data_IF_430674134215
#
_entry.id   IF_430674134215
#
_cell.length_a   1.000
_cell.length_b   1.000
_cell.length_c   1.000
_cell.angle_alpha   90.00
_cell.angle_beta   90.00
_cell.angle_gamma   90.00
#
_symmetry.space_group_name_H-M   'P 1'
#
loop_
_entity.id
_entity.type
_entity.pdbx_description
1 polymer ?
#
# COMPACT_ATOMS: atom_id res chain seq x y z
N UNK A 1 -10.17 -1.41 18.45
CA UNK A 1 -9.25 -0.87 17.97
C UNK A 1 -9.11 0.25 19.26
N UNK A 2 -10.22 1.07 19.79
CA UNK A 2 -9.68 2.15 20.56
C UNK A 2 -9.19 1.57 21.73
N UNK A 3 -9.55 -0.01 22.48
CA UNK A 3 -9.07 -0.39 23.61
C UNK A 3 -7.60 -0.91 23.58
N UNK A 4 -7.56 -1.44 22.44
CA UNK A 4 -6.08 -1.91 22.33
C UNK A 4 -5.13 -1.16 22.28
N UNK A 5 -5.69 0.11 21.95
CA UNK A 5 -4.34 1.53 21.92
C UNK A 5 -4.17 1.81 23.48
N UNK A 6 -5.02 1.78 24.27
CA UNK A 6 -5.59 2.50 25.29
C UNK A 6 -4.65 1.70 26.60
N UNK A 7 -4.96 0.39 26.28
CA UNK A 7 -4.22 -0.43 27.40
C UNK A 7 -2.75 -0.38 27.47
N UNK A 8 -2.04 0.10 26.57
CA UNK A 8 -0.51 0.64 26.41
C UNK A 8 -0.03 2.00 27.11
N UNK A 9 -0.82 2.92 26.32
CA UNK A 9 -0.86 4.23 26.85
C UNK A 9 -2.41 4.86 25.96
N UNK A 10 -3.36 5.00 27.01
CA UNK A 10 -4.11 6.23 26.72
C UNK A 10 -4.38 7.56 26.36
N UNK A 11 -2.90 8.57 26.67
CA UNK A 11 -2.41 9.81 26.59
C UNK A 11 -2.35 9.31 24.87
N UNK A 12 -2.04 8.51 24.27
CA UNK A 12 -1.39 8.67 23.00
C UNK A 12 -3.11 9.26 22.19
N UNK A 13 -4.37 8.80 22.55
CA UNK A 13 -4.96 8.79 21.70
C UNK A 13 -5.62 10.40 21.76
N UNK A 14 -5.20 11.22 22.86
CA UNK A 14 -5.20 12.93 23.04
C UNK A 14 -4.27 13.39 22.25
N UNK A 15 -3.19 13.06 22.46
CA UNK A 15 -1.69 13.66 22.30
C UNK A 15 -1.17 13.66 20.35
N UNK A 16 -1.72 12.45 20.24
CA UNK A 16 -1.16 11.94 18.59
C UNK A 16 -2.95 12.05 17.61
N UNK A 17 -2.56 12.99 16.75
CA UNK A 17 -3.87 13.32 16.12
C UNK A 17 -4.14 12.52 15.22
N UNK A 18 -3.18 11.63 14.76
CA UNK A 18 -3.75 10.03 13.96
C UNK A 18 -4.87 9.59 14.49
N UNK A 19 -4.63 9.02 15.76
CA UNK A 19 -4.91 8.02 16.57
C UNK A 19 -6.35 8.36 16.84
N UNK A 20 -6.02 9.98 17.60
CA UNK A 20 -7.51 10.80 17.79
C UNK A 20 -8.62 10.68 16.22
N UNK A 21 -8.11 11.02 15.81
CA UNK A 21 -9.10 10.94 14.17
C UNK A 21 -9.58 9.29 14.10
N UNK A 22 -8.91 8.45 14.06
CA UNK A 22 -9.41 6.76 14.17
C UNK A 22 -10.69 6.32 14.58
N UNK A 23 -10.72 7.31 15.96
CA UNK A 23 -11.51 7.48 16.74
C UNK A 23 -13.25 7.92 16.26
N UNK A 24 -13.41 8.73 15.44
CA UNK A 24 -14.25 9.90 14.42
C UNK A 24 -14.41 8.45 13.14
N UNK A 25 -13.64 7.32 12.90
CA UNK A 25 -13.43 6.67 11.48
C UNK A 25 -14.94 6.57 11.37
N UNK A 26 -16.05 6.17 12.19
CA UNK A 26 -17.71 5.73 11.74
C UNK A 26 -17.67 6.74 11.38
N UNK A 27 -18.26 7.92 12.18
CA UNK A 27 -18.59 9.11 11.74
C UNK A 27 -18.29 9.93 10.70
N UNK A 28 -17.15 9.73 10.21
CA UNK A 28 -16.61 10.39 9.13
C UNK A 28 -16.49 9.27 7.89
N UNK A 29 -16.97 8.35 8.32
CA UNK A 29 -17.31 7.44 6.80
C UNK A 29 -18.60 7.65 6.56
N UNK A 30 -19.82 7.81 7.99
CA UNK A 30 -20.87 7.99 7.19
C UNK A 30 -21.06 9.33 6.66
N UNK A 31 -20.07 10.50 6.95
CA UNK A 31 -20.73 11.83 6.62
C UNK A 31 -20.34 12.24 5.28
N UNK A 32 -18.75 11.57 4.80
CA UNK A 32 -18.67 11.71 3.34
C UNK A 32 -18.46 10.24 2.77
N UNK A 33 -18.99 9.27 3.17
CA UNK A 33 -18.40 8.25 2.44
C UNK A 33 -17.48 7.56 2.36
N UNK A 34 -17.01 6.53 1.88
CA UNK A 34 -15.72 5.57 1.59
C UNK A 34 -14.19 6.40 1.50
N UNK A 35 -13.59 6.87 3.19
CA UNK A 35 -12.72 7.43 2.62
C UNK A 35 -11.40 7.42 2.08
N UNK A 36 -11.79 6.13 0.67
CA UNK A 36 -10.29 5.73 -0.16
C UNK A 36 -9.72 6.51 -0.89
N UNK A 37 -10.83 7.70 -1.12
CA UNK A 37 -10.97 8.54 -2.03
C UNK A 37 -9.93 9.91 -1.80
N UNK A 38 -9.73 10.18 -0.57
CA UNK A 38 -9.39 11.23 0.26
C UNK A 38 -7.91 10.60 1.19
N UNK A 39 -7.82 9.48 0.28
CA UNK A 39 -6.00 9.01 0.62
C UNK A 39 -4.99 9.94 0.09
N UNK A 40 -3.91 10.30 0.76
CA UNK A 40 -2.46 11.21 0.14
C UNK A 40 -2.15 10.72 -0.76
N UNK A 41 -2.10 9.11 -0.76
CA UNK A 41 -0.92 8.69 -1.80
C UNK A 41 -1.29 8.91 -3.16
N UNK A 42 -1.94 9.15 -3.46
CA UNK A 42 -2.64 10.06 -5.00
C UNK A 42 -1.70 11.16 -5.30
N UNK A 43 -1.91 11.88 -4.33
CA UNK A 43 -1.55 13.45 -4.32
C UNK A 43 -0.35 13.01 -4.00
N UNK A 44 0.93 12.09 -3.13
CA UNK A 44 2.23 12.13 -2.87
C UNK A 44 2.64 11.48 -4.52
N UNK A 45 2.01 10.54 -4.98
CA UNK A 45 2.77 10.46 -6.58
C UNK A 45 2.83 11.32 -7.27
N UNK A 46 1.74 12.78 -7.05
CA UNK A 46 2.38 13.98 -8.00
C UNK A 46 2.98 14.43 -7.67
N UNK A 47 3.53 14.47 -6.34
CA UNK A 47 5.04 15.57 -6.09
C UNK A 47 5.90 15.09 -7.25
N UNK A 48 5.84 13.79 -7.94
CA UNK A 48 7.24 13.71 -9.06
C UNK A 48 7.03 14.63 -10.04
N UNK A 49 5.83 14.92 -10.87
CA UNK A 49 4.85 15.88 -11.48
C UNK A 49 5.88 17.44 -11.16
N UNK A 50 5.49 17.56 -9.70
CA UNK A 50 5.73 18.60 -9.02
C UNK A 50 7.22 19.02 -9.12
N UNK A 51 8.42 18.31 -8.88
CA UNK A 51 9.95 18.45 -8.92
C UNK A 51 10.36 18.33 -10.32
N UNK A 52 9.36 17.39 -11.17
CA UNK A 52 9.48 17.90 -12.80
C UNK A 52 9.31 19.15 -13.24
N UNK A 53 8.72 19.33 -12.95
CA UNK A 53 8.15 21.06 -13.52
C UNK A 53 8.90 22.09 -12.78
N UNK A 54 9.52 21.73 -11.53
CA UNK A 54 10.47 22.46 -11.35
C UNK A 54 12.08 22.40 -11.70
N UNK A 55 12.39 21.13 -11.77
CA UNK A 55 13.59 20.96 -12.38
C UNK A 55 13.86 20.99 -14.03
N UNK A 56 12.75 21.44 -14.71
CA UNK A 56 12.56 21.93 -16.30
C UNK A 56 12.64 23.26 -16.51
N UNK A 57 12.37 23.94 -15.37
CA UNK A 57 11.98 25.37 -15.43
C UNK A 57 13.28 26.06 -15.41
N UNK A 58 13.82 27.58 -15.72
CA UNK A 58 14.82 28.19 -15.69
C UNK A 58 15.18 28.42 -14.23
N UNK A 59 14.40 28.19 -13.52
CA UNK A 59 14.88 28.63 -11.91
C UNK A 59 14.90 29.77 -11.06
N UNK A 60 14.41 31.15 -11.89
CA UNK A 60 14.17 31.97 -11.72
C UNK A 60 12.43 32.40 -10.47
N UNK A 61 11.71 32.18 -10.97
CA UNK A 61 10.09 31.68 -10.10
C UNK A 61 9.77 30.91 -10.15
N UNK A 62 10.19 29.44 -9.73
CA UNK A 62 9.95 28.31 -9.62
C UNK A 62 8.17 27.93 -9.58
N UNK A 63 7.50 28.89 -8.69
CA UNK A 63 6.08 28.69 -8.12
C UNK A 63 5.39 29.27 -9.36
N UNK A 64 5.49 30.35 -9.86
CA UNK A 64 4.88 30.94 -11.16
C UNK A 64 5.08 29.62 -11.88
N UNK A 65 6.40 29.31 -12.55
CA UNK A 65 6.87 28.69 -13.48
C UNK A 65 5.97 27.05 -13.74
N UNK A 66 5.81 26.31 -12.47
CA UNK A 66 5.16 25.62 -11.84
C UNK A 66 3.82 25.40 -12.47
N UNK A 67 3.05 26.87 -11.81
CA UNK A 67 1.58 27.13 -11.66
C UNK A 67 1.16 27.34 -13.53
N UNK A 68 2.23 27.88 -13.93
CA UNK A 68 1.67 27.81 -15.44
C UNK A 68 1.84 26.89 -16.50
N UNK A 69 3.03 25.45 -15.71
CA UNK A 69 3.24 24.10 -16.49
C UNK A 69 2.09 23.46 -15.80
N UNK A 70 1.47 22.73 -15.02
CA UNK A 70 0.43 22.68 -14.60
C UNK A 70 -0.54 23.24 -15.04
N UNK A 71 -1.21 24.70 -14.65
CA UNK A 71 -2.27 25.14 -15.65
C UNK A 71 -2.42 24.63 -17.21
N UNK A 72 -1.02 24.64 -17.98
CA UNK A 72 -1.05 24.18 -18.92
C UNK A 72 -1.33 22.78 -19.33
N UNK A 73 -0.61 21.73 -18.94
CA UNK A 73 -1.38 20.41 -18.67
C UNK A 73 -2.69 20.09 -18.48
N UNK A 74 -2.82 20.62 -17.48
CA UNK A 74 -4.74 20.69 -16.60
C UNK A 74 -5.63 20.79 -17.76
N UNK A 75 -5.32 22.02 -18.45
CA UNK A 75 -6.07 22.67 -19.56
C UNK A 75 -5.69 21.91 -20.75
N UNK A 76 -5.02 21.19 -21.31
CA UNK A 76 -4.48 20.04 -22.04
C UNK A 76 -5.59 18.60 -21.96
N UNK A 77 -5.60 18.42 -21.24
CA UNK A 77 -6.21 17.33 -20.23
C UNK A 77 -7.41 17.77 -20.62
N UNK A 78 -7.99 19.12 -19.93
CA UNK A 78 -9.63 19.26 -20.30
C UNK A 78 -10.06 19.26 -21.65
N UNK A 79 -9.10 19.85 -22.25
CA UNK A 79 -9.23 19.90 -23.68
C UNK A 79 -9.42 18.52 -24.70
N UNK A 80 -8.59 17.69 -24.25
CA UNK A 80 -8.67 15.92 -24.75
C UNK A 80 -9.59 15.77 -24.40
N UNK A 81 -10.01 15.82 -22.86
CA UNK A 81 -10.94 14.88 -22.50
C UNK A 81 -12.99 15.54 -23.15
N UNK A 82 -13.10 16.66 -23.39
CA UNK A 82 -14.39 16.81 -24.25
C UNK A 82 -14.60 17.93 -23.24
N UNK A 83 -13.50 18.79 -22.21
CA UNK A 83 -13.94 19.87 -21.63
C UNK A 83 -14.32 21.08 -22.10
N UNK A 84 -15.76 22.20 -22.06
CA UNK A 84 -15.99 23.12 -22.31
C UNK A 84 -15.14 24.38 -21.78
N UNK A 85 -14.40 25.14 -22.82
CA UNK A 85 -13.91 26.47 -21.78
C UNK A 85 -14.22 27.47 -22.90
N UNK A 86 -14.55 28.72 -21.99
CA UNK A 86 -15.23 29.69 -23.11
C UNK A 86 -13.99 30.39 -23.37
N UNK A 87 -14.09 31.21 -24.73
CA UNK A 87 -13.40 31.62 -26.28
C UNK A 87 -13.69 32.81 -25.55
N UNK A 88 -12.77 33.75 -24.96
CA UNK A 88 -13.09 35.27 -24.90
C UNK A 88 -12.90 36.16 -26.78
N UNK A 89 -12.88 35.41 -27.71
CA UNK A 89 -12.79 36.27 -28.75
C UNK A 89 -13.94 35.78 -29.69
N UNK A 90 -14.61 34.43 -29.51
CA UNK A 90 -15.55 34.66 -29.86
C UNK A 90 -17.36 34.82 -28.97
N UNK A 91 -16.63 34.77 -27.67
CA UNK A 91 -17.56 35.52 -26.24
C UNK A 91 -18.74 33.87 -26.49
N UNK A 92 -17.92 32.42 -26.52
CA UNK A 92 -19.21 31.67 -26.52
C UNK A 92 -18.47 30.36 -25.98
N UNK A 93 -18.68 29.59 -25.16
CA UNK A 93 -17.97 28.39 -24.68
C UNK A 93 -18.34 27.44 -26.05
N UNK A 94 -16.42 27.24 -26.22
CA UNK A 94 -16.14 25.75 -27.02
C UNK A 94 -15.57 24.88 -26.73
N UNK A 95 -15.50 23.70 -27.45
CA UNK A 95 -14.88 22.46 -26.81
C UNK A 95 -14.65 22.48 -28.44
N UNK A 96 -13.37 21.29 -27.65
CA UNK A 96 -12.24 20.46 -28.69
C UNK A 96 -13.22 20.00 -29.90
N UNK A 97 -13.14 19.83 -30.93
CA UNK A 97 -13.23 19.46 -32.29
C UNK A 97 -13.05 17.59 -32.02
N UNK A 98 -13.76 16.84 -32.78
CA UNK A 98 -13.98 15.62 -32.80
C UNK A 98 -12.38 14.79 -32.89
N UNK A 99 -11.78 15.41 -34.14
CA UNK A 99 -10.52 14.95 -34.14
C UNK A 99 -9.41 15.02 -33.02
N UNK A 100 -9.79 16.07 -32.36
CA UNK A 100 -8.91 16.49 -30.80
C UNK A 100 -9.22 15.10 -29.86
N UNK A 101 -10.65 15.21 -29.76
CA UNK A 101 -11.33 13.96 -28.56
C UNK A 101 -10.43 13.08 -28.78
N UNK A 102 -11.16 12.47 -30.61
CA UNK A 102 -10.39 11.25 -30.73
C UNK A 102 -8.92 11.05 -30.97
N UNK A 103 -7.81 12.15 -30.49
CA UNK A 103 -6.57 11.56 -30.41
C UNK A 103 -6.29 10.52 -29.34
N UNK A 104 -7.25 11.07 -27.48
CA UNK A 104 -7.10 10.43 -26.83
C UNK A 104 -6.99 8.75 -26.87
N UNK A 105 -8.43 8.49 -27.95
CA UNK A 105 -8.85 7.39 -28.06
C UNK A 105 -7.54 6.17 -29.03
N UNK A 106 -6.66 7.49 -30.16
CA UNK A 106 -6.14 6.60 -31.02
C UNK A 106 -4.49 6.52 -30.51
N UNK A 107 -4.20 7.28 -29.59
CA UNK A 107 -2.61 7.31 -29.28
C UNK A 107 -2.87 6.89 -27.57
N UNK A 108 -2.21 5.44 -27.53
CA UNK A 108 -1.97 5.05 -26.19
C UNK A 108 -0.83 5.61 -25.58
N UNK A 109 -0.04 6.25 -25.74
CA UNK A 109 0.95 6.62 -25.29
C UNK A 109 0.38 8.30 -24.58
N UNK A 110 0.26 8.87 -25.56
CA UNK A 110 -0.98 10.18 -25.12
C UNK A 110 -1.42 9.82 -23.71
N UNK A 111 -2.20 8.67 -23.80
CA UNK A 111 -3.38 8.20 -22.35
C UNK A 111 -2.89 7.82 -21.37
N UNK A 112 -1.01 7.14 -21.60
CA UNK A 112 -0.21 6.98 -20.69
C UNK A 112 0.49 8.23 -19.98
N UNK A 113 0.83 9.30 -20.93
CA UNK A 113 1.46 10.28 -20.17
C UNK A 113 0.64 11.31 -19.59
N UNK A 114 -1.35 10.96 -19.94
CA UNK A 114 -1.64 11.65 -18.86
C UNK A 114 -2.34 11.10 -18.02
N UNK A 115 -2.03 9.66 -17.45
CA UNK A 115 -2.48 8.60 -16.83
C UNK A 115 -3.90 8.43 -16.94
N UNK A 116 -4.08 8.94 -18.07
CA UNK A 116 -5.57 7.75 -18.72
C UNK A 116 -5.48 7.12 -19.50
N UNK A 117 -4.78 5.78 -18.40
CA UNK A 117 -5.17 4.70 -18.34
C UNK A 117 -6.55 4.16 -19.20
N UNK A 118 -6.60 3.29 -20.29
CA UNK A 118 -7.64 2.21 -20.00
C UNK A 118 -7.55 1.58 -19.69
N UNK A 119 -7.64 0.60 -18.47
CA UNK A 119 -7.97 -0.68 -18.04
C UNK A 119 -8.70 -1.44 -18.85
N UNK A 120 -8.02 -1.69 -20.27
CA UNK A 120 -9.00 -2.92 -20.96
C UNK A 120 -8.55 -3.83 -19.57
N UNK A 121 -10.18 -4.16 -19.02
CA UNK A 121 -10.65 -4.85 -18.01
C UNK A 121 -10.57 -6.24 -19.52
N UNK A 122 -8.84 -6.99 -18.96
CA UNK A 122 -8.44 -8.33 -19.57
C UNK A 122 -9.66 -8.94 -19.30
N UNK A 123 -10.02 -10.14 -19.60
CA UNK A 123 -11.27 -11.07 -19.47
C UNK A 123 -10.50 -12.18 -18.88
N UNK A 124 -11.16 -11.85 -17.90
CA UNK A 124 -10.37 -13.57 -16.31
C UNK A 124 -9.95 -14.65 -17.61
N UNK A 125 -8.53 -14.98 -17.22
CA UNK A 125 -8.10 -16.56 -17.77
C UNK A 125 -7.27 -15.47 -19.03
N UNK A 126 -7.10 -14.47 -19.45
CA UNK A 126 -6.05 -13.74 -19.69
C UNK A 126 -5.02 -14.07 -19.36
N UNK A 127 -3.64 -14.34 -20.17
CA UNK A 127 -2.30 -14.18 -20.03
C UNK A 127 -1.71 -13.32 -20.64
N UNK A 128 -0.60 -13.09 -20.08
CA UNK A 128 0.48 -11.99 -20.19
C UNK A 128 1.69 -13.02 -20.70
N UNK A 129 2.15 -12.92 -21.43
CA UNK A 129 3.53 -14.17 -22.10
C UNK A 129 4.42 -13.04 -21.64
N UNK A 130 5.47 -13.74 -21.39
CA UNK A 130 6.58 -13.18 -20.71
C UNK A 130 7.35 -11.98 -22.24
N UNK A 131 7.70 -10.87 -21.56
CA UNK A 131 8.60 -10.26 -22.38
C UNK A 131 9.38 -10.52 -22.90
N UNK A 132 9.75 -10.60 -24.01
CA UNK A 132 10.89 -10.55 -25.15
C UNK A 132 11.76 -9.44 -24.81
N UNK A 133 13.30 -9.49 -24.30
CA UNK A 133 14.06 -8.46 -24.14
C UNK A 133 13.81 -7.53 -25.42
N UNK A 134 14.32 -6.55 -25.54
CA UNK A 134 14.98 -5.66 -26.70
C UNK A 134 14.60 -5.97 -28.01
N UNK A 135 13.68 -5.94 -28.76
CA UNK A 135 13.86 -6.20 -30.37
C UNK A 135 15.00 -7.47 -31.26
N UNK A 136 14.16 -9.02 -30.70
CA UNK A 136 15.01 -9.91 -31.31
C UNK A 136 14.53 -9.63 -32.73
N UNK A 137 15.64 -9.10 -33.27
CA UNK A 137 15.82 -9.80 -34.53
C UNK A 137 15.69 -11.13 -35.35
N UNK A 138 14.51 -11.23 -35.90
CA UNK A 138 13.94 -12.28 -36.67
C UNK A 138 13.10 -12.20 -37.33
N UNK A 139 12.05 -13.23 -38.10
CA UNK A 139 10.59 -13.44 -38.13
C UNK A 139 10.00 -13.64 -37.42
N UNK A 140 8.53 -13.34 -37.33
CA UNK A 140 7.38 -13.76 -36.39
C UNK A 140 7.50 -15.21 -35.63
N UNK A 141 8.07 -16.16 -36.47
CA UNK A 141 8.29 -17.58 -36.20
C UNK A 141 9.32 -17.68 -35.54
N UNK A 142 10.26 -17.18 -35.89
CA UNK A 142 11.85 -17.33 -34.73
C UNK A 142 11.65 -16.34 -33.80
N UNK A 143 10.72 -15.80 -33.44
CA UNK A 143 10.33 -14.57 -32.04
C UNK A 143 9.11 -15.72 -31.68
N UNK A 144 8.30 -16.26 -32.32
CA UNK A 144 7.22 -17.53 -32.04
C UNK A 144 8.52 -18.32 -31.02
N UNK A 145 9.86 -18.72 -31.69
CA UNK A 145 10.42 -20.37 -31.14
C UNK A 145 11.80 -19.52 -30.45
N UNK A 146 11.68 -18.41 -29.87
CA UNK A 146 12.52 -17.98 -28.72
C UNK A 146 11.84 -17.61 -27.43
N UNK A 147 10.51 -17.93 -27.81
CA UNK A 147 9.76 -18.05 -26.37
C UNK A 147 9.89 -19.18 -25.40
N UNK A 148 10.12 -18.93 -23.89
CA UNK A 148 10.15 -20.31 -23.12
C UNK A 148 9.65 -21.19 -23.58
N UNK A 149 9.54 -22.08 -24.14
CA UNK A 149 8.78 -23.41 -24.68
C UNK A 149 9.39 -24.67 -23.63
N UNK A 150 8.30 -25.05 -22.57
CA UNK A 150 8.31 -25.92 -21.83
C UNK A 150 7.73 -27.23 -22.02
N UNK A 151 8.00 -28.48 -21.89
CA UNK A 151 7.31 -29.83 -22.33
C UNK A 151 6.70 -29.61 -20.61
N UNK A 152 5.47 -29.97 -20.55
CA UNK A 152 4.54 -30.34 -19.43
C UNK A 152 5.06 -30.99 -18.28
N UNK A 153 6.07 -32.35 -18.51
CA UNK A 153 6.96 -33.03 -18.01
C UNK A 153 8.18 -32.30 -17.46
N UNK A 154 8.31 -30.99 -17.37
CA UNK A 154 9.18 -30.57 -16.92
C UNK A 154 9.36 -29.61 -16.36
N UNK A 155 7.86 -29.37 -15.92
CA UNK A 155 7.02 -28.63 -14.71
C UNK A 155 7.21 -29.27 -13.56
N UNK A 156 6.17 -28.77 -12.47
CA UNK A 156 5.88 -29.25 -11.28
C UNK A 156 4.14 -30.18 -11.88
N UNK A 157 3.66 -29.59 -12.79
CA UNK A 157 2.83 -30.67 -13.56
C UNK A 157 3.16 -32.29 -13.56
N UNK A 158 3.91 -32.38 -13.31
CA UNK A 158 3.75 -34.08 -13.27
C UNK A 158 3.69 -34.48 -12.01
N UNK A 159 3.93 -33.73 -11.23
CA UNK A 159 3.04 -34.23 -9.58
C UNK A 159 1.95 -33.24 -9.48
N UNK A 160 1.16 -33.17 -10.38
CA UNK A 160 -0.33 -32.73 -9.76
C UNK A 160 -1.35 -33.45 -9.75
N UNK A 161 -2.10 -34.07 -8.81
CA UNK A 161 -3.27 -34.70 -8.72
C UNK A 161 -3.82 -35.14 -10.01
N UNK A 162 -4.07 -34.16 -10.61
CA UNK A 162 -4.84 -34.05 -11.88
C UNK A 162 -4.00 -34.59 -13.23
N UNK A 163 -2.82 -34.51 -13.02
CA UNK A 163 -1.77 -34.54 -14.00
C UNK A 163 -2.67 -35.76 -15.12
N UNK A 164 -3.11 -36.57 -14.95
CA UNK A 164 -3.22 -37.63 -15.73
C UNK A 164 -4.60 -37.24 -16.89
N UNK A 165 -4.94 -36.10 -16.44
CA UNK A 165 -5.96 -35.38 -17.59
C UNK A 165 -5.44 -34.58 -18.58
N UNK A 166 -4.66 -34.93 -19.03
CA UNK A 166 -3.15 -33.64 -19.59
C UNK A 166 -2.43 -34.37 -20.30
N UNK A 167 -1.84 -34.19 -21.18
CA UNK A 167 -0.77 -35.10 -22.31
C UNK A 167 0.42 -34.53 -21.68
N UNK A 168 1.49 -34.95 -20.87
CA UNK A 168 2.68 -34.93 -20.08
C UNK A 168 3.53 -34.49 -21.52
N UNK A 169 3.45 -34.94 -22.24
CA UNK A 169 4.27 -34.35 -23.61
C UNK A 169 4.03 -33.37 -24.45
N UNK A 170 3.23 -32.60 -24.03
CA UNK A 170 2.34 -31.35 -24.75
C UNK A 170 3.38 -30.58 -24.13
N UNK A 171 3.75 -29.29 -25.02
CA UNK A 171 4.51 -28.19 -25.08
C UNK A 171 3.75 -27.22 -25.38
N UNK A 172 4.10 -26.43 -24.11
CA UNK A 172 3.63 -24.93 -23.56
C UNK A 172 4.08 -23.93 -23.72
N UNK A 173 3.89 -22.54 -23.63
CA UNK A 173 4.56 -21.11 -23.75
C UNK A 173 4.38 -20.64 -22.25
N UNK A 174 5.15 -20.61 -21.54
CA UNK A 174 5.50 -20.04 -20.30
C UNK A 174 5.21 -18.73 -20.60
N UNK A 175 4.31 -17.95 -19.46
CA UNK A 175 3.44 -16.53 -19.77
C UNK A 175 4.09 -16.28 -17.96
N UNK A 176 4.09 -14.90 -18.25
CA UNK A 176 4.39 -13.81 -16.58
C UNK A 176 3.35 -14.09 -15.32
N UNK A 177 2.12 -13.68 -16.31
CA UNK A 177 0.99 -12.93 -15.64
C UNK A 177 -0.16 -13.47 -15.94
N UNK A 178 -1.23 -13.76 -15.22
CA UNK A 178 -2.68 -14.28 -15.61
C UNK A 178 -3.66 -13.14 -14.89
N UNK A 179 -4.84 -12.82 -15.58
CA UNK A 179 -5.47 -12.13 -14.88
C UNK A 179 -6.82 -12.99 -14.46
N UNK A 180 -7.27 -13.17 -12.94
CA UNK A 180 -7.93 -13.41 -11.82
C UNK A 180 -9.49 -12.83 -12.51
N UNK A 181 -10.76 -13.67 -11.75
CA UNK A 181 -12.11 -13.37 -12.10
C UNK A 181 -12.24 -11.60 -11.59
N UNK A 182 -11.28 -11.57 -10.59
CA UNK A 182 -11.13 -10.57 -9.37
C UNK A 182 -11.03 -8.89 -10.50
N UNK A 183 -10.50 -9.46 -11.39
CA UNK A 183 -9.49 -8.52 -12.59
C UNK A 183 -8.38 -8.49 -11.75
N UNK A 184 -7.46 -9.01 -10.92
CA UNK A 184 -6.14 -9.02 -10.24
C UNK A 184 -5.28 -9.36 -12.01
N UNK A 185 -3.96 -8.46 -12.31
CA UNK A 185 -2.89 -9.24 -12.60
C UNK A 185 -2.28 -10.29 -11.66
N UNK A 186 -1.92 -11.69 -11.77
CA UNK A 186 -1.36 -12.51 -10.67
C UNK A 186 -0.34 -12.93 -11.51
N UNK A 187 0.95 -12.59 -10.90
CA UNK A 187 2.52 -13.16 -11.63
C UNK A 187 2.78 -14.46 -10.98
N UNK A 188 3.85 -15.14 -11.77
CA UNK A 188 4.12 -16.21 -10.92
C UNK A 188 4.72 -16.39 -9.52
N UNK A 189 4.52 -17.12 -8.85
CA UNK A 189 4.61 -16.88 -7.23
C UNK A 189 3.76 -16.14 -6.15
N UNK A 190 2.65 -15.56 -7.33
CA UNK A 190 1.70 -15.17 -6.33
C UNK A 190 0.56 -16.04 -5.73
N UNK A 191 -0.07 -15.77 -4.58
CA UNK A 191 -0.83 -16.29 -3.73
C UNK A 191 -2.43 -15.62 -4.25
N UNK A 192 -3.14 -17.32 -4.85
CA UNK A 192 -4.40 -16.74 -5.18
C UNK A 192 -5.71 -17.72 -4.50
N UNK A 193 -6.64 -17.23 -4.60
CA UNK A 193 -7.85 -18.05 -4.58
C UNK A 193 -8.18 -18.66 -5.26
N UNK A 194 -8.53 -20.10 -5.45
CA UNK A 194 -9.11 -20.70 -6.98
C UNK A 194 -10.42 -22.16 -6.80
N UNK A 195 -11.11 -21.85 -8.05
CA UNK A 195 -11.76 -22.98 -7.95
C UNK A 195 -10.89 -24.61 -8.18
N UNK A 196 -10.96 -25.23 -7.27
CA UNK A 196 -10.46 -26.76 -7.51
C UNK A 196 -11.13 -27.49 -8.33
N UNK A 197 -10.28 -27.93 -9.29
CA UNK A 197 -11.06 -28.97 -10.28
C UNK A 197 -11.66 -30.40 -10.10
N UNK A 198 -10.51 -30.15 -9.03
CA UNK A 198 -10.90 -31.78 -8.27
C UNK A 198 -12.32 -31.96 -7.27
N UNK A 199 -12.40 -30.79 -6.24
CA UNK A 199 -13.61 -30.93 -5.02
C UNK A 199 -14.25 -29.65 -5.60
N UNK A 200 -14.01 -29.10 -6.68
CA UNK A 200 -15.58 -27.58 -7.03
C UNK A 200 -15.59 -27.01 -6.12
N UNK A 201 -14.49 -26.60 -4.95
CA UNK A 201 -14.80 -25.94 -3.98
C UNK A 201 -13.98 -24.59 -4.41
N UNK A 202 -13.60 -23.71 -3.48
CA UNK A 202 -12.84 -22.49 -3.25
C UNK A 202 -11.10 -23.59 -2.65
N UNK A 203 -9.83 -23.06 -3.42
CA UNK A 203 -9.21 -23.64 -2.85
C UNK A 203 -7.96 -22.36 -3.10
N UNK A 204 -6.87 -22.64 -1.93
CA UNK A 204 -5.94 -21.69 -1.70
C UNK A 204 -4.72 -22.47 -1.73
N UNK A 205 -3.61 -21.13 -3.17
CA UNK A 205 -2.40 -21.80 -3.35
C UNK A 205 -1.50 -20.99 -4.06
N UNK A 206 -0.40 -21.06 -4.44
CA UNK A 206 0.36 -20.62 -4.24
C UNK A 206 0.76 -20.57 -6.47
N UNK A 207 0.99 -19.85 -6.89
CA UNK A 207 0.77 -19.88 -8.56
C UNK A 207 2.39 -20.25 -8.64
N UNK A 208 2.64 -21.89 -9.64
CA UNK A 208 4.42 -21.84 -9.93
C UNK A 208 4.11 -21.33 -11.37
N UNK A 209 3.28 -21.87 -11.93
CA UNK A 209 3.98 -21.74 -13.36
C UNK A 209 2.47 -21.36 -13.99
N UNK A 210 2.27 -20.61 -15.06
CA UNK A 210 1.32 -20.06 -16.17
C UNK A 210 1.68 -20.54 -17.44
N UNK A 211 0.73 -21.52 -18.43
CA UNK A 211 1.18 -21.77 -19.34
C UNK A 211 0.33 -21.83 -20.89
N UNK A 212 0.53 -21.09 -21.60
CA UNK A 212 -0.44 -20.99 -22.80
C UNK A 212 -0.21 -21.91 -24.12
N UNK A 213 -0.95 -22.78 -24.88
CA UNK A 213 -0.66 -23.60 -25.93
C UNK A 213 -2.18 -22.99 -26.67
N UNK A 214 -1.73 -22.57 -27.67
CA UNK A 214 -3.06 -21.88 -29.00
C UNK A 214 -4.04 -20.90 -28.06
N UNK A 215 -4.88 -21.07 -27.94
CA UNK A 215 -6.15 -20.34 -26.94
C UNK A 215 -6.37 -21.26 -25.91
N UNK A 216 -5.64 -22.22 -25.31
CA UNK A 216 -6.02 -22.55 -24.21
C UNK A 216 -4.97 -22.43 -23.02
N UNK A 217 -4.98 -21.73 -21.61
CA UNK A 217 -4.45 -21.25 -20.47
C UNK A 217 -4.37 -22.27 -19.37
N UNK A 218 -3.29 -22.81 -18.85
CA UNK A 218 -3.63 -23.48 -17.83
C UNK A 218 -2.64 -22.77 -16.68
N UNK A 219 -3.04 -22.94 -15.67
CA UNK A 219 -2.30 -22.53 -14.56
C UNK A 219 -1.78 -23.99 -13.51
N UNK A 220 -0.59 -23.56 -12.65
CA UNK A 220 -0.04 -24.81 -12.22
C UNK A 220 0.13 -23.90 -11.19
N UNK A 221 -0.89 -24.76 -9.96
CA UNK A 221 -0.47 -23.95 -8.53
C UNK A 221 -0.71 -25.43 -7.38
N UNK A 222 0.68 -24.86 -6.36
CA UNK A 222 0.46 -25.40 -5.25
C UNK A 222 -0.32 -25.00 -4.25
N UNK A 223 -1.26 -26.54 -3.92
CA UNK A 223 -2.42 -26.25 -3.03
C UNK A 223 -2.18 -26.03 -1.65
N UNK A 224 -2.72 -25.55 -1.37
CA UNK A 224 -2.41 -25.52 0.39
C UNK A 224 -3.70 -25.44 1.11
N UNK A 225 -3.63 -25.87 2.38
CA UNK A 225 -5.22 -26.26 3.51
C UNK A 225 -4.92 -25.01 3.95
N UNK A 226 -6.54 -24.12 4.11
CA UNK A 226 -6.92 -23.45 5.26
C UNK A 226 -6.33 -24.31 6.89
N UNK A 227 -5.77 -23.67 7.54
CA UNK A 227 -6.54 -24.25 9.02
C UNK A 227 -7.95 -23.90 9.32
N UNK A 228 -8.01 -24.99 10.80
CA UNK A 228 -9.59 -24.50 11.19
C UNK A 228 -9.43 -23.41 12.89
N UNK A 229 -8.19 -23.20 12.71
CA UNK A 229 -8.00 -22.53 13.72
C UNK A 229 -7.48 -21.42 13.34
N UNK A 230 -7.59 -19.90 14.34
CA UNK A 230 -6.18 -18.84 13.91
C UNK A 230 -4.91 -19.21 14.34
N UNK A 231 -4.41 -18.38 13.97
CA UNK A 231 -2.61 -18.64 14.70
C UNK A 231 -3.06 -18.11 16.15
N UNK A 232 -2.43 -18.20 17.35
CA UNK A 232 -2.37 -17.76 18.10
C UNK A 232 -2.03 -16.99 18.90
N UNK A 233 -0.93 -16.54 17.88
CA UNK A 233 -0.44 -15.07 18.24
C UNK A 233 -0.96 -14.18 17.62
N UNK A 234 -0.99 -13.72 16.24
CA UNK A 234 -1.43 -13.06 15.36
C UNK A 234 -3.08 -13.08 15.39
N UNK A 235 -3.87 -14.16 15.50
CA UNK A 235 -4.82 -14.38 15.48
C UNK A 235 -5.32 -13.92 14.06
N UNK A 236 -5.07 -14.21 12.97
CA UNK A 236 -5.13 -14.45 12.09
C UNK A 236 -5.23 -16.06 11.21
N UNK A 237 -5.88 -15.98 10.33
CA UNK A 237 -5.98 -17.45 9.07
C UNK A 237 -4.72 -17.84 8.84
N UNK A 238 -4.11 -19.15 8.76
CA UNK A 238 -3.43 -19.46 8.43
C UNK A 238 -3.25 -20.31 7.11
N UNK A 239 -2.24 -20.75 6.06
CA UNK A 239 -2.64 -21.52 5.67
C UNK A 239 -1.53 -22.80 5.61
N UNK A 240 -1.27 -23.73 5.49
CA UNK A 240 -0.10 -25.06 5.44
C UNK A 240 -0.29 -25.67 4.63
N UNK A 241 0.75 -27.12 4.42
CA UNK A 241 0.69 -28.04 3.47
C UNK A 241 -0.12 -29.46 3.87
N UNK A 242 -0.57 -30.06 3.57
CA UNK A 242 -1.00 -31.10 4.30
C UNK A 242 -0.22 -32.01 4.30
N UNK A 243 -0.20 -32.71 5.66
CA UNK A 243 1.19 -33.98 5.65
C UNK A 243 2.17 -33.48 5.30
N UNK A 244 2.59 -32.47 5.48
CA UNK A 244 3.83 -31.93 5.42
C UNK A 244 4.08 -32.27 3.50
N UNK A 245 3.58 -32.80 2.85
CA UNK A 245 3.44 -32.80 1.25
C UNK A 245 3.40 -31.54 0.56
N UNK A 246 4.19 -31.46 -0.45
CA UNK A 246 3.86 -30.70 -1.57
C UNK A 246 2.89 -30.81 -2.88
N UNK A 247 1.47 -30.76 -2.97
CA UNK A 247 0.73 -30.75 -3.67
C UNK A 247 0.44 -29.87 -4.46
N UNK A 248 0.23 -29.89 -6.09
CA UNK A 248 0.63 -29.67 -7.17
C UNK A 248 -0.73 -29.57 -7.43
N UNK A 249 -1.99 -28.91 -8.37
CA UNK A 249 -2.96 -28.72 -9.14
C UNK A 249 -2.72 -28.05 -10.63
N UNK A 250 -3.39 -28.67 -11.58
CA UNK A 250 -3.48 -27.95 -12.89
C UNK A 250 -4.89 -27.54 -12.98
N UNK A 251 -5.33 -25.92 -13.18
CA UNK A 251 -6.49 -25.44 -13.54
C UNK A 251 -6.29 -24.91 -14.62
N UNK A 252 -7.76 -24.27 -15.01
CA UNK A 252 -7.86 -23.34 -16.14
C UNK A 252 -7.42 -22.04 -15.81
N UNK A 253 -6.99 -21.32 -16.39
CA UNK A 253 -6.62 -19.84 -15.83
C UNK A 253 -7.26 -19.24 -15.54
N UNK A 254 -9.00 -19.50 -16.41
CA UNK A 254 -9.85 -18.44 -15.81
C UNK A 254 -10.54 -19.09 -14.50
N UNK A 255 -10.34 -20.16 -13.88
CA UNK A 255 -10.74 -20.66 -12.39
C UNK A 255 -9.74 -19.79 -11.17
N UNK A 256 -9.12 -18.92 -11.80
CA UNK A 256 -8.44 -17.92 -10.56
C UNK A 256 -9.57 -17.20 -10.82
N UNK A 257 -9.70 -17.25 -8.72
CA UNK A 257 -10.40 -15.67 -8.31
C UNK A 257 -10.04 -14.97 -7.83
N UNK A 258 -8.94 -14.67 -6.96
CA UNK A 258 -8.65 -13.23 -6.65
C UNK A 258 -7.00 -13.36 -6.30
N UNK A 259 -6.47 -12.13 -6.38
CA UNK A 259 -4.89 -12.21 -6.03
C UNK A 259 -5.63 -12.11 -4.11
N UNK A 260 -4.38 -12.81 -3.56
CA UNK A 260 -4.57 -12.34 -1.98
C UNK A 260 -2.93 -12.49 -1.47
N UNK A 261 -2.91 -11.19 -0.92
CA UNK A 261 -1.74 -11.04 -0.34
C UNK A 261 -1.51 -12.34 1.67
N UNK A 262 -0.69 -12.95 1.16
CA UNK A 262 0.18 -14.06 2.61
C UNK A 262 1.31 -13.51 2.83
N UNK A 263 1.66 -13.87 3.61
CA UNK A 263 2.89 -13.47 4.62
C UNK A 263 3.28 -14.56 5.58
N UNK A 264 4.78 -15.40 5.42
CA UNK A 264 5.38 -16.11 5.48
C UNK A 264 5.27 -16.16 7.08
N UNK A 265 4.61 -17.27 8.22
CA UNK A 265 4.33 -17.49 9.29
C UNK A 265 6.09 -17.48 10.01
N UNK A 266 6.78 -16.91 10.06
CA UNK A 266 8.52 -16.75 10.19
C UNK A 266 8.19 -16.84 12.29
N UNK A 267 7.50 -16.55 12.99
CA UNK A 267 7.24 -16.70 14.49
C UNK A 267 7.35 -18.27 14.97
N UNK A 268 5.95 -19.19 13.91
CA UNK A 268 5.85 -20.59 14.31
C UNK A 268 6.91 -21.44 13.58
N UNK A 269 7.54 -20.69 12.67
CA UNK A 269 8.60 -21.42 11.91
C UNK A 269 10.30 -21.41 12.56
N UNK A 270 10.25 -20.14 13.19
CA UNK A 270 11.43 -19.38 13.80
C UNK A 270 12.53 -19.27 13.02
N UNK A 271 11.79 -18.50 12.07
CA UNK A 271 12.68 -18.08 10.91
C UNK A 271 13.75 -16.91 11.58
N UNK A 272 14.87 -17.23 11.09
CA UNK A 272 16.15 -15.88 11.77
C UNK A 272 17.00 -15.07 10.95
N UNK A 273 17.50 -13.88 11.34
CA UNK A 273 17.97 -12.69 11.25
C UNK A 273 19.55 -13.15 10.16
N UNK A 274 19.69 -14.95 9.98
CA UNK A 274 20.96 -15.14 9.48
C UNK A 274 21.47 -14.22 7.78
N UNK A 275 20.44 -14.03 7.32
CA UNK A 275 20.54 -13.65 5.70
C UNK A 275 21.64 -12.68 5.70
N UNK A 276 22.72 -12.35 5.02
CA UNK A 276 23.38 -10.78 5.16
C UNK A 276 22.87 -10.44 3.74
N UNK A 277 22.84 -9.64 3.13
CA UNK A 277 22.85 -8.65 1.92
C UNK A 277 23.84 -7.09 2.09
N UNK A 278 24.17 -6.91 0.48
CA UNK A 278 24.52 -5.60 0.66
C UNK A 278 23.12 -4.60 0.43
N UNK A 279 23.42 -3.32 1.12
CA UNK A 279 21.98 -2.32 0.78
C UNK A 279 22.39 -1.54 -0.33
N UNK A 280 21.19 -1.79 -1.40
CA UNK A 280 20.83 -1.23 -2.47
C UNK A 280 20.60 0.53 -2.14
N UNK A 281 21.41 1.26 -2.75
CA UNK A 281 21.18 2.95 -2.74
C UNK A 281 20.91 3.29 -4.23
N UNK A 282 19.55 3.79 -4.19
CA UNK A 282 20.26 4.33 -5.62
C UNK A 282 20.12 3.03 -6.93
N UNK A 283 20.05 2.82 -6.74
CA UNK A 283 20.77 1.11 -7.86
C UNK A 283 21.64 1.04 -7.87
N UNK A 284 22.66 1.29 -7.15
CA UNK A 284 24.01 1.18 -6.57
C UNK A 284 24.38 0.00 -5.36
N UNK A 285 24.93 -0.90 -5.83
CA UNK A 285 25.06 -1.69 -4.69
C UNK A 285 26.05 -0.90 -3.61
N UNK A 286 25.93 -1.06 -2.28
CA UNK A 286 26.97 -0.36 -1.54
C UNK A 286 27.77 -1.06 -0.48
N UNK A 287 29.13 -1.07 0.25
CA UNK A 287 29.26 -1.54 0.98
C UNK A 287 28.79 -1.52 2.42
N UNK A 288 27.56 -1.18 2.76
CA UNK A 288 26.54 -1.27 3.86
C UNK A 288 26.13 -2.75 3.57
N UNK A 289 26.62 -3.47 4.51
CA UNK A 289 25.50 -4.66 4.69
C UNK A 289 24.41 -4.40 5.26
N UNK A 290 23.21 -5.04 5.45
CA UNK A 290 21.97 -5.10 6.00
C UNK A 290 21.33 -6.84 6.04
N UNK A 291 21.26 -7.05 7.85
CA UNK A 291 20.42 -8.30 7.81
C UNK A 291 19.37 -8.58 7.45
N UNK A 292 18.89 -9.94 7.12
CA UNK A 292 17.34 -10.25 6.20
C UNK A 292 17.28 -11.41 7.05
N UNK A 293 16.16 -11.45 6.94
CA UNK A 293 15.27 -12.68 7.71
C UNK A 293 15.25 -13.25 6.59
N UNK A 294 15.95 -15.07 7.09
CA UNK A 294 16.08 -16.05 6.09
C UNK A 294 14.97 -17.16 6.27
N UNK A 295 13.88 -17.46 5.33
CA UNK A 295 13.09 -18.19 5.26
C UNK A 295 13.21 -19.70 5.29
N UNK A 296 12.73 -20.18 6.74
CA UNK A 296 13.00 -21.73 6.28
C UNK A 296 11.57 -22.26 5.35
N UNK A 297 12.09 -23.35 4.95
CA UNK A 297 10.72 -23.98 4.11
C UNK A 297 9.58 -24.15 4.40
N UNK A 298 9.61 -24.31 5.66
CA UNK A 298 8.08 -24.97 6.08
C UNK A 298 6.94 -23.81 5.19
N UNK A 299 6.02 -24.73 5.21
CA UNK A 299 5.17 -24.52 4.58
C UNK A 299 3.99 -23.97 4.66
N UNK A 300 3.84 -22.64 6.01
CA UNK A 300 3.35 -22.01 6.86
C UNK A 300 3.05 -20.68 6.51
N UNK A 301 1.97 -20.15 6.13
CA UNK A 301 1.63 -19.05 5.76
C UNK A 301 0.56 -18.04 6.62
N UNK A 302 0.99 -17.16 6.58
CA UNK A 302 -0.88 -16.36 7.42
C UNK A 302 -1.12 -15.81 5.89
N UNK A 303 -2.48 -16.08 5.97
CA UNK A 303 -3.59 -15.04 5.36
C UNK A 303 -3.74 -13.66 5.94
N UNK A 304 -3.57 -12.36 5.02
CA UNK A 304 -3.22 -11.21 5.43
C UNK A 304 -4.78 -10.83 5.17
N UNK A 305 -5.81 -10.60 6.50
CA UNK A 305 -7.35 -9.99 6.88
C UNK A 305 -6.93 -8.59 6.69
N UNK A 306 -6.25 -7.77 6.97
CA UNK A 306 -5.92 -6.67 7.24
C UNK A 306 -5.94 -5.76 6.07
N UNK A 307 -5.48 -6.32 4.90
CA UNK A 307 -5.75 -5.90 3.68
C UNK A 307 -6.38 -5.18 2.71
N UNK A 308 -6.80 -4.16 2.28
CA UNK A 308 -7.87 -4.10 1.76
C UNK A 308 -8.39 -4.29 0.29
N UNK A 309 -7.14 -4.80 -0.47
CA UNK A 309 -7.58 -5.52 -1.70
C UNK A 309 -8.08 -6.61 -1.26
N UNK A 310 -9.65 -6.97 -2.17
CA UNK A 310 -9.87 -8.43 -2.00
C UNK A 310 -10.47 -8.58 -0.88
N UNK A 311 -10.66 -7.68 0.16
CA UNK A 311 -11.30 -8.04 1.64
C UNK A 311 -12.21 -8.83 1.55
N UNK A 312 -13.43 -7.89 0.49
CA UNK A 312 -14.63 -9.12 0.42
C UNK A 312 -14.97 -10.17 0.06
N UNK A 313 -14.47 -10.53 -0.52
CA UNK A 313 -14.08 -11.74 -1.40
C UNK A 313 -13.70 -12.58 -0.50
N UNK A 314 -12.40 -12.46 0.33
CA UNK A 314 -11.91 -13.51 1.08
C UNK A 314 -13.11 -13.75 2.37
N UNK A 315 -13.82 -12.57 2.88
CA UNK A 315 -14.66 -13.02 3.96
C UNK A 315 -16.22 -13.53 3.14
N UNK A 316 -16.12 -13.94 2.17
CA UNK A 316 -17.04 -14.67 1.59
C UNK A 316 -16.67 -16.34 1.26
N UNK A 317 -15.54 -16.35 0.90
CA UNK A 317 -14.59 -18.07 0.83
C UNK A 317 -14.50 -18.46 2.11
N UNK A 318 -13.47 -17.68 3.06
CA UNK A 318 -13.55 -18.12 4.21
C UNK A 318 -14.49 -18.21 5.33
N UNK A 319 -14.56 -19.51 6.15
CA UNK A 319 -15.61 -19.50 6.91
C UNK A 319 -15.34 -18.28 8.36
N UNK A 320 -16.67 -18.03 8.44
CA UNK A 320 -16.55 -16.53 9.83
C UNK A 320 -15.83 -16.69 10.68
N UNK A 321 -15.62 -17.65 11.67
CA UNK A 321 -14.98 -18.16 12.35
C UNK A 321 -13.59 -17.65 12.11
N UNK A 322 -13.34 -17.81 11.24
CA UNK A 322 -11.69 -17.34 11.03
C UNK A 322 -11.75 -15.99 10.12
N UNK A 323 -12.46 -15.27 10.04
CA UNK A 323 -12.86 -13.70 9.32
C UNK A 323 -13.47 -12.84 10.92
N UNK A 324 -13.81 -13.06 11.76
CA UNK A 324 -14.31 -12.31 12.76
C UNK A 324 -13.23 -11.57 13.87
N UNK A 325 -13.15 -10.83 14.13
CA UNK A 325 -12.09 -9.95 15.12
C UNK A 325 -13.14 -10.94 16.05
N UNK A 326 -12.27 -10.88 17.38
CA UNK A 326 -12.35 -11.36 18.55
C UNK A 326 -11.93 -9.71 19.81
N UNK A 327 -12.65 -9.82 20.24
CA UNK A 327 -12.99 -8.20 20.88
C UNK A 327 -11.81 -8.40 22.05
N UNK A 328 -10.69 -7.75 22.29
CA UNK A 328 -9.82 -7.52 23.57
C UNK A 328 -10.33 -8.18 24.69
N UNK A 329 -11.40 -7.65 24.84
CA UNK A 329 -11.97 -7.39 26.10
C UNK A 329 -13.65 -8.01 26.13
N UNK A 330 -14.19 -8.75 27.02
CA UNK A 330 -15.84 -9.17 26.90
C UNK A 330 -16.54 -8.07 27.17
N UNK A 331 -15.97 -6.68 27.91
CA UNK A 331 -16.96 -5.68 27.73
C UNK A 331 -15.76 -4.50 27.45
N UNK A 332 -15.75 -4.18 26.02
CA UNK A 332 -14.90 -2.60 25.87
C UNK A 332 -14.96 -2.06 26.64
N UNK A 333 -16.88 -1.23 26.44
CA UNK A 333 -17.07 -0.35 27.08
C UNK A 333 -16.31 0.20 28.32
N UNK A 334 -16.88 -1.18 29.26
CA UNK A 334 -16.50 -0.54 30.95
C UNK A 334 -15.03 -0.85 31.09
N UNK A 335 -14.19 -1.29 29.93
CA UNK A 335 -12.86 -1.24 29.90
C UNK A 335 -12.19 -0.14 29.84
N UNK A 336 -12.72 0.76 28.38
CA UNK A 336 -12.73 1.86 27.86
C UNK A 336 -12.93 2.81 29.50
N UNK A 337 -14.16 2.76 29.88
CA UNK A 337 -14.47 3.73 31.47
C UNK A 337 -13.07 3.67 32.37
N UNK A 338 -12.82 2.37 32.55
CA UNK A 338 -11.92 2.24 33.67
C UNK A 338 -10.81 2.87 33.25
N UNK A 339 -10.15 2.56 32.06
CA UNK A 339 -8.99 3.70 31.48
C UNK A 339 -9.34 4.70 31.39
N UNK A 340 -10.26 5.33 30.87
CA UNK A 340 -10.46 6.89 30.88
C UNK A 340 -10.63 7.81 32.41
N UNK A 341 -11.29 6.85 33.37
CA UNK A 341 -11.18 7.68 34.76
C UNK A 341 -9.62 7.61 35.43
N UNK A 342 -8.78 6.39 34.76
CA UNK A 342 -7.72 6.67 35.64
C UNK A 342 -6.92 7.40 34.98
N UNK A 343 -7.07 7.47 33.79
CA UNK A 343 -6.66 9.00 32.77
C UNK A 343 -6.97 10.30 33.43
N UNK A 344 -7.83 10.29 33.79
CA UNK A 344 -8.36 11.85 34.13
C UNK A 344 -7.94 12.18 35.12
N UNK A 345 -7.83 11.27 36.14
CA UNK A 345 -7.28 11.59 37.44
C UNK A 345 -4.97 11.65 37.11
N UNK A 346 -4.84 10.64 36.46
CA UNK A 346 -3.48 11.21 36.29
C UNK A 346 -2.84 12.55 35.51
N UNK A 347 -4.12 13.29 34.49
CA UNK A 347 -4.41 13.93 34.18
C UNK A 347 -4.72 15.59 35.07
N UNK A 348 -5.56 14.97 35.85
CA UNK A 348 -5.74 16.15 36.90
C UNK A 348 -4.35 16.55 38.10
N UNK A 349 -3.71 15.63 38.58
CA UNK A 349 -2.63 15.41 38.98
C UNK A 349 -1.58 16.32 38.16
N UNK A 350 -1.65 16.08 37.06
CA UNK A 350 -0.18 16.52 36.51
C UNK A 350 -0.61 18.37 35.95
N UNK A 351 -1.94 18.59 35.83
CA UNK A 351 -2.64 19.77 35.87
C UNK A 351 -1.85 20.76 37.25
N UNK A 352 -2.52 20.45 38.53
CA UNK A 352 -2.35 20.52 39.19
C UNK A 352 -0.82 21.06 39.53
N UNK A 353 0.19 19.71 39.95
CA UNK A 353 1.38 20.03 39.64
C UNK A 353 2.28 21.28 38.79
N UNK A 354 1.54 21.38 37.69
CA UNK A 354 2.05 22.49 36.71
C UNK A 354 1.35 23.82 36.84
N UNK A 355 0.24 24.00 37.74
CA UNK A 355 -0.29 25.28 38.21
C UNK A 355 0.73 25.73 39.30
N UNK A 356 0.94 25.04 40.18
CA UNK A 356 2.09 24.84 41.18
C UNK A 356 3.23 25.11 40.86
N UNK A 357 3.79 24.83 40.26
CA UNK A 357 5.43 25.57 39.53
C UNK A 357 4.98 26.31 38.82
N UNK A 358 3.75 26.45 38.43
CA UNK A 358 3.63 27.88 38.14
C UNK A 358 3.73 28.77 38.61
N UNK A 359 3.05 29.07 40.07
CA UNK A 359 2.75 29.65 40.92
C UNK A 359 4.15 30.11 41.70
N UNK A 360 4.75 28.92 41.86
CA UNK A 360 6.33 29.26 42.56
C UNK A 360 6.98 29.94 41.38
N UNK A 361 7.07 29.94 40.20
CA UNK A 361 8.15 30.89 39.35
C UNK A 361 7.29 32.30 39.20
N UNK A 362 6.87 32.20 39.53
CA UNK A 362 5.62 33.40 39.56
C UNK A 362 6.12 34.40 40.84
N UNK A 363 6.40 33.97 41.71
CA UNK A 363 6.59 34.28 43.19
C UNK A 363 8.21 34.54 42.79
N UNK A 364 8.55 33.86 42.61
CA UNK A 364 10.17 33.72 42.51
C UNK A 364 10.58 34.95 41.48
N UNK A 365 10.09 35.12 40.12
CA UNK A 365 10.21 36.03 39.49
C UNK A 365 10.08 37.63 40.32
N UNK A 366 8.58 37.39 40.79
CA UNK A 366 8.30 38.67 41.97
C UNK A 366 9.30 39.04 43.10
N UNK A 367 9.69 38.06 43.63
CA UNK A 367 10.83 38.34 44.44
C UNK A 367 12.27 38.92 43.98
N UNK A 368 12.98 38.07 42.79
CA UNK A 368 13.72 38.72 41.89
C UNK A 368 13.69 40.10 41.38
N UNK A 369 12.26 40.72 41.00
CA UNK A 369 12.13 41.98 40.40
C UNK A 369 11.84 43.08 41.89
N UNK A 370 11.45 42.49 42.93
CA UNK A 370 12.13 43.76 44.25
C UNK A 370 13.14 43.52 44.66
N UNK A 371 14.19 42.79 44.51
CA UNK A 371 15.98 42.91 45.04
C UNK A 371 16.52 43.65 43.69
N UNK A 372 15.83 43.91 42.75
CA UNK A 372 16.67 44.75 41.47
C UNK A 372 16.31 45.95 41.50
N UNK A 373 15.01 46.41 42.65
CA UNK A 373 14.85 47.71 43.29
C UNK A 373 15.08 48.33 44.19
N UNK A 374 15.49 47.71 44.97
CA UNK A 374 16.68 48.31 46.25
C UNK A 374 17.81 48.73 45.93
N UNK A 375 18.66 48.62 44.73
CA UNK A 375 20.39 49.13 44.18
C UNK A 375 20.09 50.42 43.88
N UNK A 376 19.08 51.40 43.06
CA UNK A 376 18.91 52.65 42.99
C UNK A 376 18.15 53.88 43.90
N UNK A 377 19.12 53.94 45.33
CA UNK A 377 19.04 55.58 45.77
C UNK A 377 19.79 55.86 46.45
N UNK A 378 20.95 56.07 45.79
CA UNK A 378 22.23 57.69 46.09
C UNK A 378 22.53 57.98 44.79
N UNK A 379 22.78 59.08 44.43
CA UNK A 379 22.63 60.37 45.35
C UNK A 379 22.85 61.93 44.25
N UNK A 380 22.30 62.23 44.62
CA UNK A 380 21.79 63.69 44.12
C UNK A 380 22.81 64.88 44.54
N UNK A 381 24.14 64.54 43.70
CA UNK A 381 25.63 66.23 44.15
C UNK A 381 24.97 67.01 42.92
N UNK A 382 24.41 68.16 43.67
CA UNK A 382 24.77 69.69 42.83
C UNK A 382 26.26 70.41 43.29
N UNK A 383 26.85 70.47 41.96
CA UNK A 383 27.51 71.46 41.57
C UNK A 383 28.63 71.75 40.73
N UNK A 384 28.24 73.06 40.24
CA UNK A 384 29.18 73.92 39.21
C UNK A 384 30.33 73.38 38.58
N UNK A 385 30.56 74.07 37.02
CA UNK A 385 31.94 74.28 36.29
C UNK A 385 32.27 74.03 34.97
N UNK A 386 31.86 75.04 34.13
CA UNK A 386 32.34 75.63 33.47
C UNK A 386 33.31 74.93 32.50
N UNK A 387 33.36 75.31 30.83
CA UNK A 387 34.26 74.99 29.81
C UNK A 387 34.57 74.19 29.03
N UNK A 388 34.73 73.55 27.89
CA UNK A 388 35.03 74.31 26.82
C UNK A 388 35.28 73.39 25.29
N UNK A 389 34.33 73.97 24.22
CA UNK A 389 34.63 73.19 22.69
C UNK A 389 35.75 72.47 22.42
N UNK A 390 35.46 71.13 21.53
CA UNK A 390 34.80 71.38 20.14
C UNK A 390 33.78 70.65 19.74
#
# INVERSE_FOLDING_TARGET
>A
MQTTLSTIDATKILRKIKLHLLGHLVEDIRSFGPLLGVATESFESYNGVFRACSVLSNHRAPSRDIAKQIGNQEGLKHRLSGGWWYNVKDQKWTQSGSGVKNMLKRHSILRGMLGWSKKEISAPGTVIQCSIGRRPNGTPEEIWNKRHKVKLSDTFAKNAINATSYDTNSIWNQCQEAVAASGDSCSVGSWVFFKSPVTHTPSVGRISNILLRENTSITIIEEFSVAPKKNEFFGLPYVYRRQDEVSYVIIPTEDISFLQNMQHDCRSVGCEATGVRKRMNERKETEQTQSFIEHKEEGRYLINLHSFHNAHLIRHVLPRELCTTEPLFPNCLEKHLEIASKLQGSLAKKKEATRQRRAEKKREAENNADDGRGKRARTVVTDEGVNTSV
#
